data_IF_870313169363
#
_entry.id   IF_870313169363
#
_cell.length_a   1.000
_cell.length_b   1.000
_cell.length_c   1.000
_cell.angle_alpha   90.00
_cell.angle_beta   90.00
_cell.angle_gamma   90.00
#
_symmetry.space_group_name_H-M   'P 1'
#
loop_
_entity.id
_entity.type
_entity.pdbx_description
1 polymer ?
#
# COMPACT_ATOMS: atom_id res chain seq x y z
N UNK A 1 4.15 -10.99 24.14
CA UNK A 1 2.40 -11.54 24.37
C UNK A 1 2.68 -12.78 22.54
N UNK A 2 1.37 -13.39 22.96
CA UNK A 2 1.20 -14.61 21.92
C UNK A 2 0.43 -14.21 21.06
N UNK A 3 0.47 -14.69 19.56
CA UNK A 3 -0.12 -14.81 18.88
C UNK A 3 -1.69 -14.69 19.06
N UNK A 4 -1.89 -16.23 19.65
CA UNK A 4 -3.29 -16.31 20.14
C UNK A 4 -3.59 -14.77 21.26
N UNK A 5 -3.11 -14.03 22.22
CA UNK A 5 -3.29 -13.32 22.69
C UNK A 5 -3.89 -11.72 21.58
N UNK A 6 -2.68 -11.65 20.64
CA UNK A 6 -3.49 -10.76 19.18
C UNK A 6 -4.39 -10.91 18.86
N UNK A 7 -5.24 -12.63 18.31
CA UNK A 7 -6.26 -12.74 17.74
C UNK A 7 -7.74 -12.84 18.79
N UNK A 8 -7.43 -13.10 20.15
CA UNK A 8 -7.91 -12.51 21.02
C UNK A 8 -8.58 -10.99 21.24
N UNK A 9 -7.51 -10.32 21.17
CA UNK A 9 -7.43 -8.96 21.11
C UNK A 9 -8.35 -8.27 20.05
N UNK A 10 -8.29 -9.12 19.01
CA UNK A 10 -8.95 -8.71 17.56
C UNK A 10 -10.19 -8.21 17.27
N UNK A 11 -10.62 -9.90 18.20
CA UNK A 11 -11.74 -10.12 18.15
C UNK A 11 -12.78 -9.53 19.57
N UNK A 12 -11.97 -9.20 20.84
CA UNK A 12 -12.04 -7.90 21.42
C UNK A 12 -12.56 -6.84 21.30
N UNK A 13 -11.58 -6.33 20.61
CA UNK A 13 -11.93 -4.62 19.84
C UNK A 13 -12.76 -4.51 18.75
N UNK A 14 -13.17 -5.96 17.90
CA UNK A 14 -14.02 -5.33 17.26
C UNK A 14 -15.48 -5.60 17.97
N UNK A 15 -15.50 -5.70 19.32
CA UNK A 15 -16.72 -6.19 19.88
C UNK A 15 -16.81 -4.62 20.46
N UNK A 16 -16.19 -3.74 20.84
CA UNK A 16 -15.82 -2.84 21.73
C UNK A 16 -15.79 -1.78 20.71
N UNK A 17 -15.58 -1.72 19.55
CA UNK A 17 -15.99 -0.24 18.77
C UNK A 17 -17.12 -0.41 18.00
N UNK A 18 -17.84 -1.59 17.71
CA UNK A 18 -19.26 -1.43 17.83
C UNK A 18 -20.40 -0.82 18.89
N UNK A 19 -19.73 -0.85 19.76
CA UNK A 19 -21.16 -0.11 20.76
C UNK A 19 -20.31 1.31 20.92
N UNK A 20 -19.30 2.33 20.92
CA UNK A 20 -19.04 3.50 20.92
C UNK A 20 -19.90 4.43 19.78
N UNK A 21 -20.56 4.07 18.79
CA UNK A 21 -21.06 4.56 17.41
C UNK A 21 -22.19 5.46 17.53
N UNK A 22 -22.32 6.22 18.76
CA UNK A 22 -23.88 7.35 18.96
C UNK A 22 -22.87 8.13 19.69
N UNK A 23 -23.57 9.58 19.21
CA UNK A 23 -23.63 10.79 20.20
C UNK A 23 -22.72 11.83 19.95
N UNK A 24 -22.35 12.68 19.16
CA UNK A 24 -22.10 14.29 19.90
C UNK A 24 -22.85 15.07 19.00
N UNK A 25 -23.86 15.88 19.48
CA UNK A 25 -24.45 16.76 19.10
C UNK A 25 -23.73 17.99 18.44
N UNK A 26 -24.36 18.98 17.68
CA UNK A 26 -23.97 20.36 17.16
C UNK A 26 -24.28 21.22 18.16
N UNK A 27 -23.58 22.23 18.92
CA UNK A 27 -23.64 23.43 18.86
C UNK A 27 -23.42 24.60 17.82
N UNK A 28 -24.30 25.41 17.29
CA UNK A 28 -23.98 26.71 16.57
C UNK A 28 -23.87 27.66 17.71
N UNK A 29 -22.45 28.70 17.47
CA UNK A 29 -22.92 29.67 17.80
C UNK A 29 -22.46 31.31 16.98
N UNK A 30 -23.11 31.88 16.55
CA UNK A 30 -22.85 33.26 15.23
C UNK A 30 -22.33 34.43 16.43
N UNK A 31 -21.34 35.03 16.13
CA UNK A 31 -21.31 36.60 16.65
C UNK A 31 -20.49 37.63 15.15
N UNK A 32 -21.04 38.50 15.10
CA UNK A 32 -21.11 39.71 14.44
C UNK A 32 -20.70 40.74 14.85
N UNK A 33 -20.10 41.58 14.14
CA UNK A 33 -19.70 43.17 14.16
C UNK A 33 -18.94 43.45 12.94
N UNK A 34 -19.63 44.15 12.22
CA UNK A 34 -20.13 46.09 12.10
C UNK A 34 -18.61 47.02 11.44
N UNK A 35 -18.62 47.17 10.69
CA UNK A 35 -18.87 48.65 9.80
C UNK A 35 -17.56 49.20 10.63
N UNK A 36 -17.23 50.21 9.26
CA UNK A 36 -17.66 51.84 8.61
C UNK A 36 -16.05 52.18 7.84
N UNK A 37 -16.85 53.08 6.58
CA UNK A 37 -16.48 53.12 5.62
C UNK A 37 -14.99 54.80 5.48
N UNK A 38 -15.54 55.14 4.01
CA UNK A 38 -15.09 55.82 3.19
C UNK A 38 -13.30 56.40 3.24
N UNK A 39 -12.87 55.98 2.00
CA UNK A 39 -12.29 57.64 1.27
C UNK A 39 -12.05 57.68 0.28
N UNK A 40 -12.87 58.05 -0.57
CA UNK A 40 -12.72 57.92 -2.19
C UNK A 40 -11.51 59.05 -2.31
N UNK A 41 -10.80 58.44 -3.22
CA UNK A 41 -9.84 59.06 -3.85
C UNK A 41 -10.19 58.45 -5.48
N UNK A 42 -10.71 59.50 -6.31
CA UNK A 42 -10.30 59.64 -7.89
C UNK A 42 -9.07 59.60 -8.51
N UNK A 43 -9.39 57.98 -9.31
CA UNK A 43 -8.42 57.49 -10.48
C UNK A 43 -8.99 57.57 -11.72
N UNK A 44 -8.31 57.97 -12.91
CA UNK A 44 -8.79 58.03 -14.03
C UNK A 44 -9.23 56.73 -14.92
N UNK A 45 -9.70 57.18 -15.86
CA UNK A 45 -10.40 55.58 -16.61
C UNK A 45 -9.15 54.83 -17.14
N UNK A 46 -8.54 53.84 -16.66
CA UNK A 46 -7.93 53.13 -17.52
C UNK A 46 -8.90 52.56 -18.75
N UNK A 47 -8.03 52.13 -19.54
CA UNK A 47 -8.51 51.54 -21.04
C UNK A 47 -8.55 50.01 -20.81
N UNK A 48 -10.36 48.88 -21.23
CA UNK A 48 -10.85 48.06 -20.73
C UNK A 48 -10.01 46.94 -21.47
N UNK A 49 -8.97 47.31 -22.73
CA UNK A 49 -8.75 46.30 -23.24
C UNK A 49 -7.04 45.80 -23.19
N UNK A 50 -6.88 46.35 -21.59
CA UNK A 50 -5.34 46.35 -21.80
C UNK A 50 -5.34 45.19 -20.29
N UNK A 51 -6.75 44.85 -19.57
CA UNK A 51 -6.84 43.96 -18.33
C UNK A 51 -7.26 42.78 -18.70
N UNK A 52 -7.39 42.18 -20.18
CA UNK A 52 -7.07 40.60 -20.55
C UNK A 52 -6.39 40.10 -21.33
N UNK A 53 -5.31 40.55 -20.78
CA UNK A 53 -3.72 39.71 -21.16
C UNK A 53 -3.08 39.30 -19.98
N UNK A 54 -3.41 39.80 -18.76
CA UNK A 54 -2.17 39.12 -17.37
C UNK A 54 -3.09 38.30 -16.31
N UNK A 55 -3.62 37.11 -16.93
CA UNK A 55 -3.84 35.54 -16.17
C UNK A 55 -2.56 35.65 -15.62
N UNK A 56 -1.67 35.69 -14.69
CA UNK A 56 -0.57 35.04 -13.98
C UNK A 56 -1.27 33.81 -13.85
N UNK A 57 -0.60 32.79 -15.26
CA UNK A 57 -0.79 31.45 -14.98
C UNK A 57 0.31 30.76 -13.68
N UNK A 58 -0.42 30.72 -12.50
CA UNK A 58 0.59 30.36 -11.56
C UNK A 58 1.01 28.56 -12.12
N UNK A 59 2.03 28.39 -12.39
CA UNK A 59 3.00 27.47 -13.06
C UNK A 59 2.05 26.28 -12.03
N UNK A 60 1.79 25.73 -10.91
CA UNK A 60 1.28 24.95 -10.36
C UNK A 60 -0.27 24.96 -10.80
N UNK A 61 -1.02 25.72 -11.23
CA UNK A 61 -2.25 25.41 -11.87
C UNK A 61 -1.80 25.38 -13.56
N UNK A 62 -0.89 25.76 -13.92
CA UNK A 62 -0.85 24.86 -15.60
C UNK A 62 -0.34 23.44 -15.08
N UNK A 63 0.54 23.33 -14.06
CA UNK A 63 0.56 21.82 -13.94
C UNK A 63 -0.21 20.80 -13.61
N UNK A 64 -1.44 21.41 -13.03
CA UNK A 64 -2.66 20.67 -12.96
C UNK A 64 -3.61 20.55 -13.59
N UNK A 65 -3.67 21.39 -14.79
CA UNK A 65 -4.48 21.19 -15.70
C UNK A 65 -3.27 20.24 -16.67
N UNK A 66 -2.11 20.11 -16.94
CA UNK A 66 -1.65 18.97 -17.51
C UNK A 66 -1.78 17.77 -16.72
N UNK A 67 -1.77 17.63 -15.25
CA UNK A 67 -2.37 16.41 -14.71
C UNK A 67 -3.49 15.69 -15.34
N UNK A 68 -4.38 16.40 -15.40
CA UNK A 68 -6.04 16.05 -15.71
C UNK A 68 -6.17 15.75 -17.15
N UNK A 69 -5.49 16.65 -18.27
CA UNK A 69 -5.47 15.98 -19.79
C UNK A 69 -4.89 14.66 -19.28
N UNK A 70 -3.09 14.63 -19.03
CA UNK A 70 -2.62 13.40 -19.09
C UNK A 70 -3.32 12.27 -18.23
N UNK A 71 -4.61 12.07 -17.13
CA UNK A 71 -4.76 10.92 -16.84
C UNK A 71 -5.79 11.01 -17.92
N UNK A 72 -6.68 11.26 -18.87
CA UNK A 72 -7.69 11.19 -19.56
C UNK A 72 -6.83 10.75 -20.91
N UNK A 73 -6.13 11.24 -21.34
CA UNK A 73 -4.94 10.41 -22.28
C UNK A 73 -4.16 9.01 -21.50
N UNK A 74 -4.19 8.44 -20.42
CA UNK A 74 -4.12 7.45 -19.57
C UNK A 74 -5.30 6.86 -19.57
N UNK A 75 -6.43 6.97 -19.59
CA UNK A 75 -7.43 6.38 -19.74
C UNK A 75 -8.15 6.09 -21.05
N UNK A 76 -7.61 6.81 -21.89
CA UNK A 76 -7.47 6.66 -23.10
C UNK A 76 -6.60 5.58 -23.94
N UNK A 77 -5.68 4.90 -22.89
CA UNK A 77 -4.42 4.18 -23.62
C UNK A 77 -3.49 4.51 -23.44
N UNK A 78 -3.27 5.96 -23.29
CA UNK A 78 -1.42 6.06 -23.23
C UNK A 78 -1.07 5.73 -22.16
N UNK A 79 0.38 5.11 -22.03
CA UNK A 79 1.26 4.84 -21.15
C UNK A 79 2.33 5.68 -21.09
N UNK A 80 2.57 6.19 -19.92
CA UNK A 80 3.97 7.06 -19.55
C UNK A 80 5.24 6.38 -19.77
N UNK A 81 6.56 6.52 -20.26
CA UNK A 81 7.69 5.67 -20.76
C UNK A 81 8.51 6.79 -19.18
N UNK A 82 9.77 5.91 -18.96
CA UNK A 82 10.84 6.81 -18.74
C UNK A 82 11.64 7.81 -18.98
N UNK A 83 11.60 8.64 -18.16
CA UNK A 83 12.17 9.89 -18.61
C UNK A 83 11.51 11.23 -19.71
N UNK A 84 10.15 10.45 -19.34
CA UNK A 84 9.17 11.63 -20.08
C UNK A 84 9.42 12.56 -19.45
N UNK A 85 9.00 14.32 -19.59
CA UNK A 85 8.68 14.89 -19.56
C UNK A 85 7.05 15.12 -18.71
N UNK A 86 6.19 14.75 -19.22
CA UNK A 86 5.37 14.36 -18.61
C UNK A 86 5.28 14.13 -17.09
N UNK A 87 5.94 13.40 -16.13
CA UNK A 87 6.52 12.90 -15.15
C UNK A 87 7.15 13.97 -14.23
N UNK A 88 7.82 14.74 -14.86
CA UNK A 88 8.44 15.79 -13.72
C UNK A 88 7.02 16.51 -13.53
N UNK A 89 5.77 17.20 -14.64
CA UNK A 89 5.10 17.68 -14.08
C UNK A 89 4.33 17.38 -12.89
N UNK A 90 4.00 16.10 -13.07
CA UNK A 90 2.99 15.21 -11.41
C UNK A 90 3.66 15.90 -10.19
N UNK A 91 4.99 15.78 -10.56
CA UNK A 91 6.04 16.25 -8.94
C UNK A 91 5.69 17.77 -8.92
N UNK A 92 5.35 18.79 -9.63
CA UNK A 92 5.00 20.18 -9.68
C UNK A 92 3.72 20.31 -9.66
N UNK A 93 2.84 19.64 -9.68
CA UNK A 93 1.06 20.01 -9.08
C UNK A 93 0.69 19.92 -8.34
N UNK A 94 -0.26 20.98 -7.79
CA UNK A 94 -0.61 20.90 -6.25
C UNK A 94 -1.16 19.28 -5.90
N UNK A 95 -0.63 19.13 -5.20
CA UNK A 95 -1.39 17.69 -4.45
C UNK A 95 -2.75 17.36 -4.28
N UNK A 96 -3.74 18.23 -4.08
CA UNK A 96 -5.41 18.16 -4.02
C UNK A 96 -5.61 18.01 -5.65
N UNK A 97 -4.85 18.67 -6.75
CA UNK A 97 -5.13 18.38 -8.34
C UNK A 97 -4.82 17.26 -9.06
N UNK A 98 -3.64 16.98 -8.30
CA UNK A 98 -2.89 15.23 -8.40
C UNK A 98 -3.39 14.45 -8.28
N UNK A 99 -4.04 14.38 -6.64
CA UNK A 99 -4.50 13.42 -6.18
C UNK A 99 -6.25 13.13 -6.84
N UNK A 100 -7.09 13.94 -7.19
CA UNK A 100 -8.14 14.11 -8.17
C UNK A 100 -8.36 13.60 -9.40
N UNK A 101 -7.06 13.76 -10.12
CA UNK A 101 -6.83 13.18 -11.80
C UNK A 101 -6.23 11.57 -11.14
N UNK A 102 -4.94 11.02 -10.20
CA UNK A 102 -4.89 10.35 -10.32
C UNK A 102 -6.08 9.23 -9.63
N UNK A 103 -6.97 10.06 -9.02
CA UNK A 103 -8.60 8.95 -8.38
C UNK A 103 -9.17 9.04 -9.69
N UNK A 104 -9.32 9.86 -10.62
CA UNK A 104 -10.24 9.93 -12.09
C UNK A 104 -9.54 8.29 -12.73
N UNK A 105 -8.33 8.35 -12.84
CA UNK A 105 -7.66 7.02 -13.44
C UNK A 105 -7.94 5.57 -13.08
N UNK A 106 -7.80 6.05 -10.69
CA UNK A 106 -8.29 4.86 -10.40
C UNK A 106 -9.65 4.29 -10.97
N UNK A 107 -10.79 4.61 -10.82
CA UNK A 107 -12.15 5.11 -11.24
C UNK A 107 -12.26 4.31 -12.40
N UNK A 108 -11.52 4.82 -13.54
CA UNK A 108 -11.52 4.26 -14.88
C UNK A 108 -11.46 2.57 -14.99
N UNK A 109 -10.08 2.35 -13.80
CA UNK A 109 -9.27 1.25 -14.03
C UNK A 109 -9.31 -0.15 -13.05
N UNK A 110 -9.97 0.42 -11.93
CA UNK A 110 -10.64 -0.14 -11.06
C UNK A 110 -11.61 -0.31 -10.17
N UNK A 111 -13.02 0.57 -10.79
CA UNK A 111 -13.97 1.22 -10.29
C UNK A 111 -13.95 1.54 -8.62
N UNK A 112 -15.00 0.83 -8.37
CA UNK A 112 -14.89 1.18 -6.66
C UNK A 112 -14.42 0.14 -5.92
N UNK A 113 -14.24 -0.53 -6.71
CA UNK A 113 -13.61 -1.47 -5.66
C UNK A 113 -12.31 -2.15 -4.82
N UNK A 114 -12.53 -2.04 -3.32
CA UNK A 114 -11.23 -1.94 -2.89
C UNK A 114 -10.46 -3.66 -2.14
N UNK A 115 -9.16 -3.57 -2.95
CA UNK A 115 -8.97 -5.11 -2.49
C UNK A 115 -8.37 -5.32 -0.94
N UNK A 116 -8.79 -5.86 -0.08
CA UNK A 116 -7.99 -6.02 1.00
C UNK A 116 -7.58 -7.61 1.56
N UNK A 117 -6.13 -7.15 1.75
CA UNK A 117 -5.98 -8.68 2.36
C UNK A 117 -4.96 -8.06 4.13
N UNK A 118 -5.14 -10.06 4.57
CA UNK A 118 -4.46 -9.79 5.62
C UNK A 118 -2.94 -10.41 5.87
N UNK A 119 -2.00 -10.52 6.84
CA UNK A 119 -1.12 -11.37 6.80
C UNK A 119 -1.11 -11.79 8.38
N UNK A 120 -0.42 -13.01 8.30
CA UNK A 120 0.55 -13.59 9.37
C UNK A 120 1.96 -13.78 9.57
N UNK A 121 2.54 -13.66 10.58
CA UNK A 121 3.87 -13.67 10.73
C UNK A 121 4.18 -15.18 11.14
N UNK A 122 4.28 -15.73 9.99
CA UNK A 122 4.58 -17.33 10.17
C UNK A 122 5.81 -18.10 10.68
N UNK A 123 6.81 -16.66 10.27
CA UNK A 123 8.34 -17.63 11.24
C UNK A 123 8.81 -15.66 11.49
N UNK A 124 9.22 -15.50 12.92
CA UNK A 124 9.91 -14.15 13.11
C UNK A 124 10.84 -14.18 13.65
N UNK A 125 11.83 -13.08 13.44
CA UNK A 125 13.08 -13.03 14.05
C UNK A 125 14.22 -13.59 13.24
N UNK A 126 15.49 -13.29 13.94
CA UNK A 126 16.43 -14.12 13.73
C UNK A 126 16.87 -14.57 11.32
N UNK A 127 16.30 -13.34 11.03
CA UNK A 127 16.62 -13.06 9.50
C UNK A 127 18.37 -12.78 9.41
N UNK A 128 18.72 -13.41 8.37
CA UNK A 128 20.34 -13.23 8.30
C UNK A 128 20.52 -11.90 7.17
N UNK A 129 19.47 -11.72 6.77
CA UNK A 129 19.98 -10.20 6.14
C UNK A 129 19.76 -9.18 6.81
N UNK A 130 20.97 -8.41 6.68
CA UNK A 130 21.14 -6.40 7.11
C UNK A 130 20.16 -5.72 6.62
N UNK A 131 18.84 -5.57 5.83
CA UNK A 131 17.99 -4.79 5.34
C UNK A 131 17.66 -3.93 6.56
N UNK A 132 18.19 -2.49 6.52
CA UNK A 132 18.15 -1.50 7.45
C UNK A 132 17.20 -1.09 8.30
N UNK A 133 16.03 -1.17 7.65
CA UNK A 133 14.53 -0.77 7.76
C UNK A 133 13.82 -1.80 8.90
N UNK A 134 14.54 -3.56 9.25
CA UNK A 134 14.36 -4.52 9.35
C UNK A 134 14.16 -4.95 11.00
N UNK A 135 12.81 -5.23 11.56
CA UNK A 135 13.39 -5.21 13.46
C UNK A 135 13.66 -6.56 13.41
N UNK A 136 13.33 -7.14 12.13
CA UNK A 136 13.70 -8.97 12.44
C UNK A 136 14.98 -9.40 12.07
N UNK A 137 15.73 -8.66 11.71
CA UNK A 137 17.30 -8.63 10.95
C UNK A 137 17.99 -8.93 12.15
N UNK A 138 18.96 -9.65 12.24
CA UNK A 138 19.77 -10.44 12.74
C UNK A 138 20.78 -9.03 13.60
N UNK A 139 21.10 -8.33 12.52
CA UNK A 139 22.24 -7.21 12.32
C UNK A 139 21.47 -5.83 12.97
N UNK A 140 20.30 -5.60 13.91
CA UNK A 140 19.07 -4.57 14.14
C UNK A 140 18.78 -5.48 15.80
N UNK A 141 19.04 -4.42 16.96
CA UNK A 141 18.83 -4.70 17.88
C UNK A 141 17.53 -4.17 18.73
N UNK A 142 16.50 -4.75 18.11
CA UNK A 142 15.17 -4.72 18.06
C UNK A 142 14.87 -5.65 19.25
N UNK A 143 13.99 -5.49 20.35
CA UNK A 143 13.00 -6.29 20.94
C UNK A 143 12.26 -7.37 20.50
N UNK A 144 12.04 -7.47 18.92
CA UNK A 144 11.40 -8.30 17.84
C UNK A 144 10.98 -9.97 18.71
N UNK A 145 10.32 -10.04 18.62
CA UNK A 145 9.98 -11.79 18.76
C UNK A 145 10.31 -12.55 18.02
N UNK A 146 10.61 -13.70 18.40
CA UNK A 146 11.00 -14.46 17.45
C UNK A 146 10.98 -16.12 17.96
N UNK A 147 10.18 -16.93 16.88
CA UNK A 147 9.71 -17.68 16.93
C UNK A 147 9.86 -18.64 15.46
N UNK A 148 10.13 -20.15 15.77
CA UNK A 148 10.09 -21.27 14.46
C UNK A 148 8.48 -20.89 13.53
N UNK A 149 8.70 -21.85 12.69
CA UNK A 149 7.49 -21.71 11.41
C UNK A 149 6.26 -21.90 12.36
N UNK A 150 5.26 -21.46 12.63
CA UNK A 150 3.77 -21.57 13.20
C UNK A 150 3.37 -23.00 12.93
N UNK A 151 2.81 -23.66 13.73
CA UNK A 151 1.59 -24.75 13.38
C UNK A 151 0.65 -24.50 12.38
N UNK A 152 0.37 -25.44 11.98
CA UNK A 152 -0.79 -25.07 10.96
C UNK A 152 -2.17 -25.20 11.91
N UNK A 153 -2.62 -25.14 12.73
CA UNK A 153 -3.67 -25.32 13.77
C UNK A 153 -4.13 -23.34 13.27
N UNK A 154 -2.74 -22.65 14.31
CA UNK A 154 -2.93 -21.36 14.35
C UNK A 154 -2.89 -20.77 12.97
N UNK A 155 -2.50 -21.14 11.69
CA UNK A 155 -2.23 -20.66 10.78
C UNK A 155 -4.02 -20.66 10.01
N UNK A 156 -4.25 -21.88 10.35
CA UNK A 156 -5.18 -21.60 9.95
C UNK A 156 -6.86 -21.29 10.70
N UNK A 157 -7.04 -20.92 11.71
CA UNK A 157 -7.62 -20.02 12.71
C UNK A 157 -7.42 -19.13 12.33
N UNK A 158 -5.87 -18.36 11.93
CA UNK A 158 -5.85 -16.98 11.45
C UNK A 158 -6.86 -16.71 9.87
N UNK A 159 -6.56 -17.60 9.58
CA UNK A 159 -7.13 -17.75 7.81
C UNK A 159 -8.70 -18.19 7.97
N UNK A 160 -9.04 -18.24 8.87
CA UNK A 160 -10.98 -18.75 9.07
C UNK A 160 -11.25 -17.32 9.51
N UNK A 161 -10.58 -16.57 10.77
CA UNK A 161 -11.11 -15.56 11.16
C UNK A 161 -10.91 -14.69 10.57
N UNK A 162 -9.79 -14.14 9.53
CA UNK A 162 -9.86 -13.19 8.09
C UNK A 162 -10.72 -13.23 6.83
N UNK A 163 -11.45 -14.53 6.79
CA UNK A 163 -12.68 -15.01 6.11
C UNK A 163 -13.41 -14.18 6.72
N UNK A 164 -13.63 -14.73 7.45
CA UNK A 164 -15.39 -14.25 8.26
C UNK A 164 -15.03 -12.98 8.29
N UNK A 165 -14.09 -12.45 8.81
CA UNK A 165 -13.79 -11.04 8.56
C UNK A 165 -14.19 -9.77 6.82
N UNK A 166 -14.17 -10.98 6.08
CA UNK A 166 -14.74 -10.64 4.60
C UNK A 166 -13.56 -10.17 3.49
N UNK A 167 -12.30 -10.58 4.02
CA UNK A 167 -11.30 -9.90 3.38
C UNK A 167 -11.01 -11.25 2.61
N UNK A 168 -10.31 -10.47 1.50
CA UNK A 168 -10.26 -11.02 -0.21
C UNK A 168 -9.24 -11.74 -0.16
N UNK A 169 -8.20 -12.19 0.80
CA UNK A 169 -6.90 -12.59 0.79
C UNK A 169 -6.40 -12.54 1.88
N UNK A 170 -5.26 -14.11 2.05
CA UNK A 170 -4.62 -14.16 3.63
C UNK A 170 -3.02 -14.43 3.35
N UNK A 171 -1.93 -13.95 3.75
CA UNK A 171 -0.42 -14.27 3.57
C UNK A 171 -0.20 -14.71 4.30
N UNK A 172 1.05 -15.76 4.03
CA UNK A 172 1.61 -16.32 5.22
C UNK A 172 2.84 -15.48 4.93
N UNK A 173 3.58 -14.81 5.93
CA UNK A 173 4.68 -14.22 5.84
C UNK A 173 6.16 -14.68 6.37
N UNK A 174 7.36 -14.89 6.31
CA UNK A 174 8.24 -15.37 6.67
C UNK A 174 9.49 -14.57 6.95
N UNK A 175 10.00 -14.20 8.46
CA UNK A 175 11.74 -13.99 8.14
C UNK A 175 12.47 -14.61 7.48
N UNK A 176 13.64 -15.01 7.19
CA UNK A 176 15.02 -15.63 6.78
C UNK A 176 14.98 -14.89 5.22
N UNK A 177 16.48 -14.92 4.43
CA UNK A 177 16.61 -14.86 2.86
C UNK A 177 15.57 -16.17 2.12
N UNK A 178 15.49 -17.17 2.85
CA UNK A 178 14.35 -17.98 1.99
C UNK A 178 13.73 -19.02 2.92
N UNK A 179 12.76 -19.34 2.31
CA UNK A 179 12.28 -20.42 3.57
C UNK A 179 12.60 -21.93 2.86
N UNK A 180 13.37 -22.44 3.97
CA UNK A 180 13.59 -23.67 3.15
C UNK A 180 13.53 -25.19 4.74
N UNK A 181 14.17 -26.27 3.89
CA UNK A 181 14.06 -27.59 4.46
C UNK A 181 12.60 -27.81 5.13
N UNK A 182 12.77 -28.43 6.59
CA UNK A 182 11.77 -28.74 7.02
C UNK A 182 10.22 -27.27 6.96
N UNK A 183 11.28 -26.36 7.46
CA UNK A 183 9.83 -25.17 7.23
C UNK A 183 9.34 -24.31 6.08
N UNK A 184 9.80 -24.85 4.46
CA UNK A 184 9.36 -24.91 3.41
C UNK A 184 8.24 -26.09 3.39
N UNK A 185 8.18 -27.45 4.09
CA UNK A 185 7.33 -28.37 3.90
C UNK A 185 6.30 -27.96 4.91
N UNK A 186 6.68 -27.94 6.20
CA UNK A 186 5.17 -27.44 7.06
C UNK A 186 4.38 -26.10 6.05
N UNK A 187 5.01 -25.13 5.50
CA UNK A 187 4.24 -24.04 4.73
C UNK A 187 3.69 -24.92 3.47
N UNK A 188 4.09 -25.39 2.71
CA UNK A 188 3.34 -26.36 1.81
C UNK A 188 2.46 -27.11 2.32
N UNK A 189 2.28 -28.16 3.53
CA UNK A 189 1.20 -28.71 4.35
C UNK A 189 0.08 -27.55 4.52
N UNK A 190 0.52 -26.36 5.57
CA UNK A 190 -0.19 -25.19 5.65
C UNK A 190 -0.99 -24.61 4.69
N UNK A 191 -0.32 -24.37 3.52
CA UNK A 191 -1.03 -23.85 1.86
C UNK A 191 -2.21 -25.02 2.25
N UNK A 192 -1.56 -26.33 1.93
CA UNK A 192 -2.87 -27.47 1.44
C UNK A 192 -3.89 -27.42 2.17
N UNK A 193 -3.59 -27.39 3.66
CA UNK A 193 -5.00 -26.98 4.34
C UNK A 193 -5.47 -25.80 3.89
N UNK A 194 -5.33 -25.14 3.94
CA UNK A 194 -5.44 -23.91 4.01
C UNK A 194 -6.60 -23.59 2.58
N UNK A 195 -6.21 -23.96 1.16
CA UNK A 195 -6.90 -24.61 0.48
C UNK A 195 -7.29 -25.46 0.16
N UNK A 196 -8.07 -26.67 1.22
CA UNK A 196 -9.14 -27.41 1.43
C UNK A 196 -10.34 -26.86 2.24
N UNK A 197 -9.54 -25.75 3.22
CA UNK A 197 -10.69 -25.63 4.25
C UNK A 197 -10.79 -24.17 4.23
N UNK A 198 -11.03 -23.44 3.23
CA UNK A 198 -10.91 -21.81 3.56
C UNK A 198 -11.18 -21.51 2.03
N UNK A 199 -12.07 -20.77 1.76
CA UNK A 199 -12.13 -19.95 0.27
C UNK A 199 -11.33 -18.47 0.03
N UNK A 200 -10.91 -17.93 1.48
CA UNK A 200 -9.94 -16.85 1.18
C UNK A 200 -8.32 -17.17 -0.06
N UNK A 201 -8.17 -15.96 -0.95
CA UNK A 201 -7.12 -16.40 -1.22
C UNK A 201 -5.72 -16.28 -0.50
N UNK A 202 -5.02 -17.38 -1.31
CA UNK A 202 -3.78 -17.47 -0.66
C UNK A 202 -2.44 -17.03 -1.33
N UNK A 203 -1.66 -16.37 -0.38
CA UNK A 203 -0.61 -15.59 -0.66
C UNK A 203 0.75 -15.78 0.01
N UNK A 204 1.75 -15.88 -0.53
CA UNK A 204 3.33 -16.46 0.25
C UNK A 204 3.83 -15.38 -0.11
N UNK A 205 4.96 -15.13 1.65
CA UNK A 205 6.04 -13.94 1.24
C UNK A 205 6.90 -15.05 1.92
N UNK A 206 7.77 -15.31 1.26
CA UNK A 206 9.18 -16.28 1.68
C UNK A 206 10.44 -15.99 1.32
N UNK A 207 10.64 -14.96 1.13
CA UNK A 207 12.20 -14.74 0.72
C UNK A 207 12.41 -14.97 -1.04
N UNK A 208 13.46 -15.74 -0.97
CA UNK A 208 14.12 -15.52 -2.40
C UNK A 208 13.86 -16.86 -2.70
N UNK A 209 12.83 -17.45 -2.90
CA UNK A 209 12.41 -18.58 -3.54
C UNK A 209 13.21 -19.01 -4.48
N UNK A 210 13.19 -20.84 -4.86
CA UNK A 210 13.61 -21.00 -6.25
C UNK A 210 12.13 -21.29 -7.41
N UNK A 211 12.00 -21.22 -8.85
CA UNK A 211 10.57 -21.59 -9.27
C UNK A 211 10.15 -22.95 -8.73
N UNK A 212 11.27 -23.89 -8.40
CA UNK A 212 10.35 -25.20 -8.27
C UNK A 212 10.18 -24.93 -6.95
N UNK A 213 10.30 -24.48 -5.90
CA UNK A 213 9.59 -24.05 -4.84
C UNK A 213 8.35 -23.26 -5.15
N UNK A 214 8.45 -22.08 -5.81
CA UNK A 214 7.18 -21.90 -6.21
C UNK A 214 5.47 -22.23 -7.22
N UNK A 215 6.43 -23.49 -7.54
CA UNK A 215 6.01 -24.08 -8.65
C UNK A 215 4.86 -25.36 -7.80
N UNK A 216 6.07 -25.69 -6.13
CA UNK A 216 4.89 -26.41 -5.65
C UNK A 216 4.42 -25.85 -4.58
N UNK A 217 4.45 -24.46 -4.65
CA UNK A 217 3.20 -23.67 -3.87
C UNK A 217 1.43 -23.70 -4.38
N UNK A 218 2.15 -23.27 -5.95
CA UNK A 218 1.49 -22.91 -6.32
C UNK A 218 0.20 -24.14 -6.83
N UNK A 219 1.07 -25.45 -6.63
CA UNK A 219 0.25 -26.71 -6.75
C UNK A 219 -0.89 -26.64 -5.54
N UNK A 220 -0.45 -26.29 -4.45
CA UNK A 220 -1.19 -26.19 -3.40
C UNK A 220 -1.87 -25.22 -3.20
N UNK A 221 -2.46 -24.23 -4.11
CA UNK A 221 -2.98 -23.39 -4.19
C UNK A 221 -2.91 -22.45 -4.12
N UNK A 222 -1.94 -22.00 -3.89
CA UNK A 222 -1.14 -20.25 -3.47
C UNK A 222 -1.16 -19.55 -4.77
N UNK A 223 -2.08 -18.66 -5.08
CA UNK A 223 -2.36 -17.90 -6.32
C UNK A 223 -1.19 -16.96 -6.19
N UNK A 224 -0.97 -15.82 -5.42
CA UNK A 224 0.14 -14.94 -5.32
C UNK A 224 1.45 -15.07 -4.35
N UNK A 225 2.64 -14.41 -4.91
CA UNK A 225 3.80 -14.44 -4.19
C UNK A 225 3.88 -12.92 -3.54
N UNK A 226 4.61 -12.69 -2.82
CA UNK A 226 4.77 -11.43 -2.20
C UNK A 226 6.25 -11.36 -2.23
N UNK A 227 6.79 -10.64 -3.07
CA UNK A 227 8.13 -10.02 -2.41
C UNK A 227 8.53 -8.78 -3.23
N UNK A 228 8.41 -7.43 -2.52
CA UNK A 228 8.77 -6.43 -2.72
C UNK A 228 10.94 -5.85 -3.65
N UNK A 229 10.41 -4.92 -4.41
CA UNK A 229 12.31 -4.53 -4.95
C UNK A 229 12.89 -3.81 -3.77
N UNK A 230 11.93 -3.14 -2.75
CA UNK A 230 12.00 -2.27 -1.55
C UNK A 230 12.60 -0.60 -2.06
N UNK A 231 12.83 -0.62 -3.34
CA UNK A 231 13.15 1.26 -4.11
C UNK A 231 13.41 0.71 -5.11
N UNK A 232 14.12 1.80 -6.24
CA UNK A 232 15.27 1.93 -6.83
C UNK A 232 16.05 1.18 -7.14
N UNK A 233 16.84 0.55 -8.32
CA UNK A 233 18.18 -0.10 -8.49
C UNK A 233 19.19 0.25 -7.94
N UNK A 234 18.95 2.07 -7.66
CA UNK A 234 19.80 2.72 -7.62
C UNK A 234 19.99 2.98 -6.16
N UNK A 235 19.21 3.07 -5.35
CA UNK A 235 18.96 3.47 -3.93
C UNK A 235 19.03 1.85 -3.42
N UNK A 236 18.83 0.68 -3.56
CA UNK A 236 19.39 -0.38 -3.00
C UNK A 236 20.18 -1.22 -2.31
N UNK A 237 21.39 -0.39 -2.57
CA UNK A 237 22.73 -1.22 -2.02
C UNK A 237 22.47 0.23 -0.91
N UNK A 238 21.80 0.89 -0.89
CA UNK A 238 21.72 1.90 1.05
C UNK A 238 20.77 1.31 1.37
N UNK A 239 20.28 0.16 1.60
CA UNK A 239 19.21 -0.64 2.13
C UNK A 239 19.80 -1.86 2.48
N UNK A 240 19.99 -2.38 1.96
CA UNK A 240 20.41 -4.23 1.76
C UNK A 240 22.11 -4.66 1.05
N UNK A 241 22.69 -5.23 1.94
CA UNK A 241 23.88 -5.34 1.16
C UNK A 241 24.25 -7.15 1.48
N UNK A 242 23.47 -7.70 1.75
CA UNK A 242 23.48 -9.11 1.79
C UNK A 242 23.11 -9.80 0.82
N UNK A 243 21.91 -9.34 0.19
CA UNK A 243 21.28 -9.75 -1.59
C UNK A 243 21.53 -8.15 -2.03
N UNK A 244 21.41 -9.00 -3.22
CA UNK A 244 21.11 -7.73 -4.49
C UNK A 244 19.82 -7.62 -5.35
N UNK A 245 19.61 -6.28 -5.45
CA UNK A 245 18.19 -5.62 -6.54
C UNK A 245 18.32 -7.02 -7.35
N UNK A 246 19.00 -7.54 -8.30
CA UNK A 246 18.92 -8.32 -9.09
C UNK A 246 18.26 -9.90 -8.56
N UNK A 247 19.39 -10.05 -7.87
CA UNK A 247 18.00 -11.43 -6.54
C UNK A 247 16.33 -11.56 -6.74
N UNK A 248 16.33 -10.03 -6.10
CA UNK A 248 14.76 -9.52 -5.72
C UNK A 248 13.95 -10.08 -7.44
N UNK A 249 14.82 -9.32 -8.56
CA UNK A 249 14.31 -9.13 -9.80
C UNK A 249 14.49 -11.08 -10.06
N UNK A 250 15.16 -11.85 -10.07
CA UNK A 250 14.91 -12.87 -10.56
C UNK A 250 14.06 -13.70 -9.72
N UNK A 251 13.75 -13.78 -8.32
CA UNK A 251 12.73 -14.75 -7.56
C UNK A 251 11.42 -13.73 -8.80
N UNK A 252 10.60 -12.49 -8.66
CA UNK A 252 9.71 -12.13 -9.14
C UNK A 252 9.28 -12.94 -10.21
N UNK A 253 10.73 -13.07 -10.98
CA UNK A 253 10.26 -13.66 -12.48
C UNK A 253 10.57 -15.14 -12.41
N UNK A 254 10.84 -15.92 -11.22
CA UNK A 254 10.43 -16.96 -10.99
C UNK A 254 9.58 -17.46 -10.50
N UNK A 255 8.58 -16.29 -10.01
CA UNK A 255 7.02 -16.50 -9.45
C UNK A 255 6.25 -16.33 -10.65
N UNK A 256 6.60 -15.81 -11.22
CA UNK A 256 5.93 -15.55 -12.55
C UNK A 256 5.88 -16.50 -13.74
N UNK A 257 7.20 -17.32 -14.02
CA UNK A 257 7.40 -18.48 -14.61
C UNK A 257 6.72 -19.78 -14.04
N UNK A 258 6.51 -19.70 -12.37
CA UNK A 258 5.65 -20.70 -11.74
C UNK A 258 4.15 -20.48 -12.12
N UNK A 259 4.08 -19.36 -12.95
CA UNK A 259 2.33 -19.21 -13.18
C UNK A 259 1.86 -18.57 -11.70
N UNK A 260 2.64 -17.85 -11.18
CA UNK A 260 1.69 -17.44 -9.92
C UNK A 260 1.82 -15.79 -10.37
N UNK A 261 0.65 -15.00 -9.82
CA UNK A 261 0.61 -13.61 -9.92
C UNK A 261 1.33 -12.95 -8.99
N UNK A 262 2.07 -11.53 -9.03
CA UNK A 262 3.02 -11.20 -8.33
C UNK A 262 3.08 -9.76 -7.59
N UNK A 263 2.77 -9.57 -6.33
CA UNK A 263 2.60 -8.49 -5.42
C UNK A 263 4.22 -7.77 -5.30
N UNK A 264 4.35 -6.58 -5.77
CA UNK A 264 5.85 -6.23 -5.70
C UNK A 264 5.35 -4.64 -5.59
N UNK A 265 6.06 -4.29 -4.33
CA UNK A 265 5.99 -2.71 -3.98
C UNK A 265 7.80 -2.22 -3.62
N UNK A 266 7.07 -1.19 -2.86
CA UNK A 266 8.47 -1.01 -1.76
C UNK A 266 7.99 -0.34 -0.49
N UNK A 267 9.14 0.49 0.23
CA UNK A 267 9.47 1.47 1.28
C UNK A 267 9.53 2.97 1.00
N UNK A 268 8.90 3.66 1.05
CA UNK A 268 9.23 5.16 1.12
C UNK A 268 9.32 5.88 2.20
N UNK A 269 10.54 6.90 2.30
CA UNK A 269 10.74 7.41 3.59
C UNK A 269 11.72 6.59 4.10
N UNK A 270 12.94 6.01 3.21
CA UNK A 270 13.77 5.27 3.46
C UNK A 270 15.47 6.40 3.13
N UNK A 271 15.22 7.83 2.63
CA UNK A 271 15.79 8.98 2.05
C UNK A 271 16.34 8.49 0.41
N UNK A 272 15.23 7.71 0.37
CA UNK A 272 15.27 7.73 -1.16
C UNK A 272 15.21 8.87 -1.91
N UNK A 273 14.96 9.63 -3.26
CA UNK A 273 14.56 10.55 -4.15
C UNK A 273 13.39 10.61 -4.97
N UNK A 274 13.11 11.49 -5.06
CA UNK A 274 11.71 11.34 -6.40
C UNK A 274 11.67 10.37 -7.34
N UNK A 275 13.28 10.65 -7.63
CA UNK A 275 13.84 9.93 -9.39
C UNK A 275 13.96 8.65 -8.96
N UNK A 276 14.16 7.60 -7.22
CA UNK A 276 14.09 6.57 -7.13
C UNK A 276 12.74 6.12 -6.61
N UNK A 277 11.67 6.61 -6.29
CA UNK A 277 10.48 6.57 -7.03
C UNK A 277 9.84 6.55 -8.42
N UNK A 278 10.47 7.38 -8.99
CA UNK A 278 9.85 6.98 -10.18
C UNK A 278 10.25 5.92 -10.80
N UNK A 279 11.78 5.69 -10.49
CA UNK A 279 12.57 4.66 -10.96
C UNK A 279 11.87 2.96 -10.63
N UNK A 280 11.30 3.02 -9.42
CA UNK A 280 10.77 2.02 -8.94
C UNK A 280 9.29 1.77 -9.31
N UNK A 281 8.34 2.76 -9.64
CA UNK A 281 7.20 2.63 -9.90
C UNK A 281 7.57 1.86 -11.80
N UNK A 282 8.14 2.35 -12.31
CA UNK A 282 9.03 1.92 -13.74
C UNK A 282 9.29 1.16 -13.89
N UNK A 283 10.10 0.37 -12.93
CA UNK A 283 10.45 -0.84 -12.97
C UNK A 283 9.68 -1.94 -12.95
N UNK A 284 8.62 -1.73 -11.79
CA UNK A 284 7.57 -2.24 -11.28
C UNK A 284 6.67 -2.40 -12.43
N UNK A 285 6.37 -1.22 -13.27
CA UNK A 285 5.62 -1.16 -14.48
C UNK A 285 6.04 -2.57 -15.64
N UNK A 286 7.56 -2.53 -16.03
CA UNK A 286 8.17 -3.23 -17.11
C UNK A 286 8.14 -4.41 -16.37
N UNK A 287 7.71 -4.91 -15.27
CA UNK A 287 7.49 -6.47 -14.81
C UNK A 287 6.30 -7.09 -14.96
N UNK A 288 5.19 -5.77 -15.25
CA UNK A 288 3.92 -6.03 -15.39
C UNK A 288 3.49 -6.63 -14.10
N UNK A 289 3.82 -6.12 -13.07
CA UNK A 289 3.23 -6.13 -12.02
C UNK A 289 1.85 -5.59 -11.64
N UNK A 290 0.93 -6.23 -11.30
CA UNK A 290 -0.99 -5.58 -10.64
C UNK A 290 -1.12 -5.41 -9.44
N UNK A 291 0.15 -5.97 -8.55
CA UNK A 291 -0.16 -5.25 -7.25
C UNK A 291 0.76 -4.89 -7.00
N UNK A 292 0.72 -3.17 -6.43
CA UNK A 292 1.87 -2.87 -5.94
C UNK A 292 1.80 -2.33 -4.26
N UNK A 293 2.47 -2.75 -3.50
CA UNK A 293 2.48 -2.32 -1.92
C UNK A 293 3.18 -1.35 -1.45
N UNK A 294 3.05 -0.21 -1.24
CA UNK A 294 3.43 1.30 -0.45
C UNK A 294 3.51 0.80 0.69
N UNK A 295 4.88 0.76 1.51
CA UNK A 295 4.81 1.03 2.58
C UNK A 295 5.55 2.41 3.09
N UNK A 296 5.21 2.74 4.31
CA UNK A 296 5.46 4.14 4.44
C UNK A 296 6.68 4.25 5.61
N UNK A 297 7.92 4.18 5.40
CA UNK A 297 8.91 3.74 7.26
C UNK A 297 8.08 4.43 8.39
N UNK A 298 7.84 3.61 8.97
CA UNK A 298 7.62 3.61 10.24
C UNK A 298 9.47 3.72 11.08
N UNK A 299 9.97 4.47 11.55
CA UNK A 299 11.01 4.02 12.50
C UNK A 299 11.31 3.07 13.85
N UNK A 300 11.88 2.35 13.50
CA UNK A 300 11.79 0.99 14.68
C UNK A 300 13.50 1.50 15.44
N UNK A 301 13.10 2.24 16.85
CA UNK A 301 13.91 1.56 17.55
C UNK A 301 14.89 0.63 17.74
N UNK A 302 16.31 0.75 17.36
CA UNK A 302 17.45 -1.03 17.32
C UNK A 302 17.50 -0.81 15.87
N UNK A 303 16.40 -0.42 14.63
CA UNK A 303 17.20 -0.27 13.30
C UNK A 303 18.04 0.51 13.10
N UNK A 304 19.06 0.43 11.90
CA UNK A 304 19.70 1.08 11.29
C UNK A 304 18.87 2.63 10.66
N UNK A 305 17.94 2.20 10.55
CA UNK A 305 16.62 3.52 10.12
C UNK A 305 15.53 4.04 11.09
N UNK A 306 15.96 3.97 12.54
CA UNK A 306 15.38 4.53 13.58
C UNK A 306 15.52 5.97 13.69
N UNK A 307 16.36 6.94 13.27
CA UNK A 307 16.37 8.52 13.09
C UNK A 307 15.71 8.88 12.33
N UNK A 308 15.40 8.07 11.47
CA UNK A 308 14.36 8.59 10.08
C UNK A 308 13.31 9.43 9.86
N UNK A 309 13.14 10.65 9.24
CA UNK A 309 11.99 11.62 10.06
C UNK A 309 10.90 11.03 9.15
N UNK A 310 9.90 10.54 9.42
CA UNK A 310 8.26 10.12 8.64
C UNK A 310 7.89 11.16 7.60
N UNK A 311 7.67 10.69 6.51
CA UNK A 311 6.89 11.40 5.38
C UNK A 311 5.93 12.29 6.21
N UNK A 312 5.56 13.04 5.55
CA UNK A 312 4.39 14.54 5.38
C UNK A 312 3.62 13.86 5.22
N UNK A 313 2.00 13.72 5.19
CA UNK A 313 0.89 12.86 4.39
C UNK A 313 1.25 13.43 2.88
N UNK A 314 1.65 14.61 2.46
CA UNK A 314 1.47 15.10 0.95
C UNK A 314 2.54 14.28 0.25
N UNK A 315 3.80 14.04 0.96
CA UNK A 315 4.70 13.24 0.16
C UNK A 315 4.10 11.68 -0.08
N UNK A 316 3.22 11.27 0.66
CA UNK A 316 2.69 9.66 0.43
C UNK A 316 1.55 10.02 -0.41
N UNK A 317 0.67 10.84 -0.03
CA UNK A 317 -0.29 11.00 -1.27
C UNK A 317 0.02 11.34 -2.77
N UNK A 318 0.93 12.29 -2.51
CA UNK A 318 2.25 12.42 -4.00
C UNK A 318 2.62 10.80 -4.60
N UNK A 319 3.24 10.38 -3.99
CA UNK A 319 3.37 9.05 -4.27
C UNK A 319 2.26 8.23 -5.05
N UNK A 320 1.46 7.83 -3.60
CA UNK A 320 0.31 7.13 -4.37
C UNK A 320 0.00 7.65 -5.59
N UNK A 321 -0.20 9.03 -6.21
CA UNK A 321 -1.23 9.28 -7.40
C UNK A 321 0.48 8.91 -8.26
N UNK A 322 1.39 9.76 -8.14
CA UNK A 322 2.80 9.12 -9.06
C UNK A 322 2.52 7.70 -10.07
N UNK A 323 2.29 6.86 -8.95
CA UNK A 323 2.32 5.43 -9.20
C UNK A 323 1.05 5.08 -9.67
N UNK A 324 0.27 5.59 -9.61
CA UNK A 324 -1.52 5.43 -10.22
C UNK A 324 -1.10 6.13 -11.76
N UNK A 325 -0.69 7.43 -12.01
CA UNK A 325 -0.50 7.50 -13.37
C UNK A 325 0.83 6.62 -14.00
N UNK A 326 1.65 6.34 -13.41
CA UNK A 326 2.84 5.37 -14.12
C UNK A 326 1.98 3.63 -14.68
N UNK A 327 1.42 3.10 -13.42
CA UNK A 327 1.02 1.84 -13.60
C UNK A 327 -1.13 1.87 -13.12
N UNK A 328 -1.65 2.58 -14.04
CA UNK A 328 -2.61 2.78 -13.90
C UNK A 328 -3.89 1.92 -14.12
N UNK A 329 -3.13 0.48 -14.22
CA UNK A 329 -4.03 -0.81 -13.80
C UNK A 329 -3.43 -1.62 -13.00
N UNK A 330 -2.61 -1.41 -12.14
CA UNK A 330 -2.25 -2.20 -11.04
C UNK A 330 -3.03 -1.31 -9.69
N UNK A 331 -3.47 -2.96 -8.84
CA UNK A 331 -3.63 -2.37 -7.59
C UNK A 331 -2.56 -1.68 -6.76
N UNK A 332 -2.78 -0.18 -6.54
CA UNK A 332 -1.57 0.63 -5.30
C UNK A 332 -2.58 -0.05 -4.26
N UNK A 333 -1.46 -0.52 -3.66
CA UNK A 333 -1.89 -1.21 -2.23
C UNK A 333 -1.46 -0.51 -1.15
N UNK A 334 -1.92 0.33 0.09
CA UNK A 334 -1.32 0.72 1.30
C UNK A 334 -1.07 0.04 2.42
N UNK A 335 0.14 -0.01 2.47
CA UNK A 335 0.48 -1.45 3.28
C UNK A 335 1.44 -0.91 4.80
N UNK A 336 2.30 -1.37 4.82
CA UNK A 336 2.78 -0.88 6.45
C UNK A 336 2.82 0.67 6.58
N UNK A 337 2.76 1.17 7.63
CA UNK A 337 2.94 2.57 8.25
C UNK A 337 1.75 3.79 7.55
N UNK A 338 0.32 3.09 7.33
CA UNK A 338 -0.62 3.71 6.92
C UNK A 338 -1.07 4.39 8.51
N UNK A 339 -0.59 4.18 9.50
CA UNK A 339 -1.29 4.70 10.81
C UNK A 339 -0.09 5.95 10.85
N UNK A 340 0.55 6.08 10.27
CA UNK A 340 1.37 7.04 10.36
C UNK A 340 0.19 8.65 9.70
N UNK A 341 -0.48 7.91 8.90
CA UNK A 341 -1.23 9.32 7.99
C UNK A 341 -2.50 9.62 9.03
N UNK A 342 -2.65 11.30 8.78
CA UNK A 342 -2.88 11.85 9.72
C UNK A 342 -4.92 11.35 9.77
N UNK A 343 -5.32 10.77 8.56
CA UNK A 343 -7.06 10.08 8.56
C UNK A 343 -6.59 8.33 8.55
N UNK A 344 -5.31 7.57 9.02
CA UNK A 344 -5.14 6.63 8.67
C UNK A 344 -5.17 6.20 7.37
N UNK A 345 -4.83 6.90 6.49
CA UNK A 345 -4.71 6.34 4.65
C UNK A 345 -6.10 7.09 4.25
N UNK A 346 -7.08 7.00 4.89
CA UNK A 346 -8.10 7.54 3.93
C UNK A 346 -8.27 8.72 2.79
N UNK A 347 -7.48 9.92 2.99
CA UNK A 347 -7.38 10.53 1.83
C UNK A 347 -6.72 9.48 0.42
N UNK A 348 -5.55 8.52 1.06
CA UNK A 348 -5.15 7.97 -0.41
C UNK A 348 -5.90 6.94 -0.98
N UNK A 349 -7.46 6.86 -0.36
CA UNK A 349 -8.14 6.17 -1.63
C UNK A 349 -8.87 6.89 -2.45
N UNK A 350 -9.21 8.29 -1.98
CA UNK A 350 -9.25 9.47 -2.95
C UNK A 350 -8.06 10.13 -3.71
N UNK A 351 -7.11 9.02 -3.54
CA UNK A 351 -6.05 9.69 -4.61
C UNK A 351 -5.28 8.66 -5.41
N UNK A 352 -6.02 7.86 -5.68
CA UNK A 352 -5.71 6.54 -6.64
C UNK A 352 -5.28 5.11 -5.76
N UNK A 353 -5.34 5.10 -4.27
CA UNK A 353 -5.19 3.93 -4.04
C UNK A 353 -6.33 2.77 -4.09
N UNK A 354 -6.22 1.77 -4.73
CA UNK A 354 -7.63 0.84 -4.73
C UNK A 354 -7.06 -0.22 -4.05
N UNK A 355 -6.39 -0.73 -2.82
CA UNK A 355 -6.32 -1.95 -2.07
C UNK A 355 -5.38 -1.48 -0.92
N UNK A 356 -5.77 -2.59 0.24
CA UNK A 356 -5.18 -2.41 1.53
C UNK A 356 -4.42 -3.84 2.01
N UNK A 357 -3.49 -3.34 3.00
CA UNK A 357 -2.84 -4.42 4.24
C UNK A 357 -3.88 -3.83 5.49
N UNK A 358 -4.62 -4.78 5.93
CA UNK A 358 -5.52 -4.44 7.14
C UNK A 358 -5.04 -5.59 7.97
N UNK A 359 -5.80 -5.38 9.37
CA UNK A 359 -5.52 -6.06 10.29
C UNK A 359 -3.77 -5.94 10.72
N UNK A 360 -3.01 -6.62 11.92
CA UNK A 360 -1.37 -6.06 12.24
C UNK A 360 -0.59 -6.53 11.57
N UNK A 361 0.27 -6.34 11.43
CA UNK A 361 1.46 -6.27 10.61
C UNK A 361 2.89 -7.06 11.47
N UNK A 362 3.58 -7.17 10.55
CA UNK A 362 4.97 -8.32 11.17
C UNK A 362 5.14 -7.70 12.30
N UNK A 363 5.48 -6.65 12.67
CA UNK A 363 5.79 -6.66 13.88
C UNK A 363 5.49 -5.22 14.88
N UNK A 364 4.34 -4.46 13.92
CA UNK A 364 3.67 -3.27 14.52
C UNK A 364 2.33 -3.35 14.44
N UNK A 365 1.84 -3.23 15.21
CA UNK A 365 -0.10 -2.96 15.51
C UNK A 365 -1.00 -2.18 13.87
N UNK A 366 -1.55 -2.88 13.42
CA UNK A 366 -1.98 -2.19 11.66
C UNK A 366 -3.85 -2.24 12.37
N UNK A 367 -4.31 -1.68 11.47
CA UNK A 367 -5.45 -1.09 11.34
C UNK A 367 -6.66 -2.65 11.55
N UNK A 368 -7.77 -2.18 12.13
CA UNK A 368 -8.72 -3.39 12.50
C UNK A 368 -9.13 -3.95 11.02
N UNK A 369 -9.18 -4.73 10.70
CA UNK A 369 -10.50 -4.78 9.76
C UNK A 369 -11.62 -4.38 9.60
N UNK A 370 -12.88 -4.29 10.52
CA UNK A 370 -13.94 -3.93 10.81
C UNK A 370 -13.71 -2.31 10.62
N UNK A 371 -12.56 -1.38 11.17
CA UNK A 371 -12.68 -0.55 10.84
C UNK A 371 -11.85 0.39 9.64
N UNK A 372 -11.22 -0.49 9.00
CA UNK A 372 -11.07 -0.45 7.80
C UNK A 372 -12.28 -0.52 6.50
N UNK A 373 -12.63 -1.92 6.59
CA UNK A 373 -14.12 -1.82 5.91
C UNK A 373 -15.42 -0.66 6.16
N UNK A 374 -15.90 -0.25 7.45
CA UNK A 374 -16.66 1.11 7.79
C UNK A 374 -16.06 1.98 7.00
N UNK A 375 -14.58 2.70 7.17
CA UNK A 375 -14.10 3.57 6.76
C UNK A 375 -13.88 3.91 5.00
N UNK A 376 -13.98 2.42 4.49
CA UNK A 376 -14.27 2.14 2.95
C UNK A 376 -15.41 2.58 2.54
N UNK A 377 -16.26 2.04 3.12
CA UNK A 377 -17.78 2.20 2.62
C UNK A 377 -18.30 3.36 3.06
N UNK A 378 -17.93 4.26 4.01
CA UNK A 378 -18.62 5.18 4.18
C UNK A 378 -17.65 6.58 2.92
N UNK A 379 -16.77 6.02 2.31
CA UNK A 379 -16.10 7.07 1.38
C UNK A 379 -16.84 6.09 -0.22
N UNK A 380 -17.33 5.58 -0.05
CA UNK A 380 -18.57 4.99 -1.19
C UNK A 380 -17.75 3.53 -2.23
N UNK A 381 -16.60 3.20 -1.01
CA UNK A 381 -15.95 1.92 -1.56
C UNK A 381 -16.60 0.52 -1.17
N UNK A 382 -16.36 -0.21 -2.61
CA UNK A 382 -17.11 -1.59 -2.36
C UNK A 382 -15.74 -2.56 -1.89
N UNK A 383 -15.96 -3.37 -1.11
CA UNK A 383 -14.76 -4.40 0.03
C UNK A 383 -15.57 -5.72 -0.14
N UNK A 384 -16.68 -5.93 -0.79
CA UNK A 384 -16.92 -6.79 -1.34
C UNK A 384 -15.54 -8.08 -1.63
N UNK A 385 -15.41 -9.06 -0.77
CA UNK A 385 -14.30 -9.86 -1.77
C UNK A 385 -14.57 -10.84 -2.96
N UNK A 386 -13.26 -11.14 -3.60
CA UNK A 386 -13.37 -11.91 -5.37
C UNK A 386 -14.16 -13.01 -5.06
N UNK A 387 -13.94 -14.08 -3.87
CA UNK A 387 -14.71 -15.08 -3.31
C UNK A 387 -16.16 -15.09 -3.16
N UNK A 388 -16.47 -13.67 -2.59
CA UNK A 388 -17.98 -13.87 -2.64
C UNK A 388 -18.69 -12.88 -4.05
N UNK A 389 -17.99 -12.40 -4.63
CA UNK A 389 -18.43 -12.16 -5.78
C UNK A 389 -18.34 -13.25 -6.75
N UNK A 390 -17.60 -14.04 -7.10
CA UNK A 390 -17.37 -15.19 -8.16
C UNK A 390 -18.44 -16.37 -7.60
N UNK A 391 -18.69 -16.86 -6.38
CA UNK A 391 -19.80 -17.25 -5.97
C UNK A 391 -21.06 -16.74 -6.44
N UNK A 392 -21.52 -15.70 -6.13
CA UNK A 392 -22.78 -15.04 -6.63
C UNK A 392 -23.18 -14.74 -8.13
N UNK A 393 -21.67 -14.84 -8.93
CA UNK A 393 -21.78 -15.64 -10.59
C UNK A 393 -22.34 -16.32 -10.67
N UNK A 394 -21.98 -17.47 -10.05
CA UNK A 394 -21.96 -18.83 -10.59
C UNK A 394 -23.39 -19.50 -10.00
N UNK A 395 -23.98 -19.02 -9.37
CA UNK A 395 -25.69 -19.12 -9.25
C UNK A 395 -26.74 -18.31 -9.91
#
# INVERSE_FOLDING_TARGET
MTLTENINREETRNRTENIEGNTMVLTEEVESSLRNPAEETERSPRNPDQEMERSSQDPAEEAGRNAWNLAEEIIAGRRLKEGEPAVQCLLTSKVDTLCQAADRIRAAFSGDHVDLCTIINGKSGRCSEDCKYCAQSIHSKTGCETYAFLDEETILHAAMFNERAGVSRFSIVTSGRTLEGESFEKAVRSFERLNRECRIELCASMGLLSEAQFRRLRAVGVKRCHNNIESSRNFFPHICTTHSFDQKLNAIRAAQRAGMSVCSGGIIGMGESWQDRIDMAFTLASLGIRSIPLNVLMPVPGTPFQDRTPLSDEEVLRTVALFRFINPEADIRLAGGRKTLRDNGRLAFSSGASAAITGDMLTTTGSSVARDRAMLTEIGRDVTPEWMRNAASAT
#
